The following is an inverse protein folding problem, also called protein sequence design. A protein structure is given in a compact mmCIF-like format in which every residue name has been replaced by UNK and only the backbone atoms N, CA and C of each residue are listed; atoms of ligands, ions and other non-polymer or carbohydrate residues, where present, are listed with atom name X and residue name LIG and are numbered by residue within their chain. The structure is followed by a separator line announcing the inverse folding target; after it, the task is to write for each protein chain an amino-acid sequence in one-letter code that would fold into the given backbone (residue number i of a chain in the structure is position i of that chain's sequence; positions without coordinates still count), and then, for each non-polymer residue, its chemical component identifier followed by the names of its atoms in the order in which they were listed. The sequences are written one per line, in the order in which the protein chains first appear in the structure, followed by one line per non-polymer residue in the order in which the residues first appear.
data_IF_752674456167
#
_entry.id   IF_752674456167
#
_cell.length_a   1.000
_cell.length_b   1.000
_cell.length_c   1.000
_cell.angle_alpha   90.00
_cell.angle_beta   90.00
_cell.angle_gamma   90.00
#
_symmetry.space_group_name_H-M   'P 1'
#
loop_
_entity.id
_entity.type
_entity.pdbx_description
1 polymer ?
#
# COMPACT_ATOMS: atom_id res chain seq x y z
N UNK A 1 0.80 65.04 -1.26
CA UNK A 1 -0.47 64.39 -0.61
C UNK A 1 -0.30 64.04 1.22
N UNK A 2 -0.44 64.88 2.12
CA UNK A 2 -0.50 64.36 3.61
C UNK A 2 -1.12 63.21 3.77
N UNK A 3 -1.04 62.76 4.37
CA UNK A 3 -1.67 61.44 5.03
C UNK A 3 -2.36 61.87 5.93
N UNK A 4 -3.81 62.12 6.18
CA UNK A 4 -4.67 62.70 7.10
C UNK A 4 -3.64 61.41 8.46
N UNK A 5 -3.50 62.23 9.74
CA UNK A 5 -2.83 61.52 10.92
C UNK A 5 -4.17 60.73 11.25
N UNK A 6 -5.28 61.00 11.25
CA UNK A 6 -6.66 60.25 11.96
C UNK A 6 -6.78 59.26 10.64
N UNK A 7 -6.30 58.84 9.92
CA UNK A 7 -6.76 57.84 9.07
C UNK A 7 -5.39 57.05 9.88
N UNK A 8 -4.40 57.26 10.23
CA UNK A 8 -3.23 56.26 10.20
C UNK A 8 -3.54 55.87 11.95
N UNK A 9 -4.19 57.12 12.77
CA UNK A 9 -4.45 56.39 14.69
C UNK A 9 -5.16 55.85 14.17
N UNK A 10 -6.91 55.75 13.36
CA UNK A 10 -7.58 54.68 13.60
C UNK A 10 -6.81 53.56 12.71
N UNK A 11 -6.50 53.39 11.59
CA UNK A 11 -5.31 52.13 11.75
C UNK A 11 -4.90 51.14 12.72
N UNK A 12 -4.22 52.12 13.33
CA UNK A 12 -3.17 51.70 14.76
C UNK A 12 -4.10 50.82 15.82
N UNK A 13 -5.72 51.58 16.03
CA UNK A 13 -6.71 51.60 16.96
C UNK A 13 -6.94 49.96 16.63
N UNK A 14 -7.32 50.04 14.95
CA UNK A 14 -7.68 49.05 14.80
C UNK A 14 -7.29 47.78 14.53
N UNK A 15 -5.58 47.65 14.48
CA UNK A 15 -5.18 46.62 14.65
C UNK A 15 -4.57 46.06 15.84
N UNK A 16 -4.49 47.10 16.90
CA UNK A 16 -4.41 46.58 18.44
C UNK A 16 -6.09 45.91 19.46
N UNK A 17 -6.91 46.63 18.35
CA UNK A 17 -7.83 45.69 18.90
C UNK A 17 -8.04 44.43 18.44
N UNK A 18 -7.47 44.02 17.48
CA UNK A 18 -7.56 42.58 16.57
C UNK A 18 -6.55 41.87 17.47
N UNK A 19 -5.34 42.50 17.40
CA UNK A 19 -4.19 42.00 18.42
C UNK A 19 -4.83 41.28 19.81
N UNK A 20 -5.62 42.25 20.78
CA UNK A 20 -6.45 41.96 21.89
C UNK A 20 -6.87 40.74 21.85
N UNK A 21 -8.17 40.42 20.78
CA UNK A 21 -9.14 39.60 20.14
C UNK A 21 -8.18 38.10 20.04
N UNK A 22 -7.27 38.03 19.25
CA UNK A 22 -6.39 37.30 18.65
C UNK A 22 -5.63 36.47 20.51
N UNK A 23 -5.98 37.70 21.20
CA UNK A 23 -4.88 37.05 22.48
C UNK A 23 -5.75 36.60 23.52
N UNK A 24 -7.15 37.04 23.59
CA UNK A 24 -8.25 36.54 24.08
C UNK A 24 -8.44 34.96 23.71
N UNK A 25 -8.61 34.75 22.43
CA UNK A 25 -9.02 33.81 22.27
C UNK A 25 -7.83 32.41 22.20
N UNK A 26 -6.22 33.16 22.43
CA UNK A 26 -5.39 31.97 22.61
C UNK A 26 -5.17 31.52 24.44
N UNK A 27 -6.42 32.02 25.24
CA UNK A 27 -6.03 32.65 26.86
C UNK A 27 -7.20 31.52 26.82
N UNK A 28 -8.19 30.93 26.32
CA UNK A 28 -8.96 30.06 26.80
C UNK A 28 -9.40 28.77 26.73
N UNK A 29 -8.51 28.42 25.86
CA UNK A 29 -8.44 26.70 25.12
C UNK A 29 -6.84 26.06 26.28
N UNK A 30 -6.34 26.58 26.76
CA UNK A 30 -5.07 25.96 27.50
C UNK A 30 -5.05 26.72 29.12
N UNK A 31 -5.90 26.37 29.80
CA UNK A 31 -5.04 25.99 31.42
C UNK A 31 -5.68 24.97 32.52
N UNK A 32 -4.73 24.26 32.35
CA UNK A 32 -5.09 22.90 33.42
C UNK A 32 -5.91 22.82 34.66
N UNK A 33 -7.41 21.98 34.43
CA UNK A 33 -8.22 21.73 35.74
C UNK A 33 -7.19 20.21 36.65
N UNK A 34 -6.53 21.09 37.47
CA UNK A 34 -5.82 20.09 38.19
C UNK A 34 -6.96 19.95 39.52
N UNK A 35 -7.81 18.88 39.90
CA UNK A 35 -8.73 19.03 40.65
C UNK A 35 -8.18 18.13 41.74
N UNK A 36 -7.69 18.54 42.92
CA UNK A 36 -7.79 17.82 44.49
C UNK A 36 -9.27 17.65 44.88
N UNK A 37 -8.87 16.28 44.98
CA UNK A 37 -9.78 15.85 46.00
C UNK A 37 -9.21 14.61 47.10
N UNK A 38 -9.16 15.10 48.26
CA UNK A 38 -8.33 14.16 49.60
C UNK A 38 -8.97 12.74 49.92
N UNK A 39 -8.28 12.00 50.07
CA UNK A 39 -8.72 10.89 51.08
C UNK A 39 -7.10 9.93 51.20
N UNK A 40 -6.75 9.56 52.68
CA UNK A 40 -5.72 8.71 53.09
C UNK A 40 -5.96 7.29 52.60
N UNK A 41 -5.29 6.14 52.85
CA UNK A 41 -4.09 5.28 52.83
C UNK A 41 -3.52 4.42 52.50
N UNK A 42 -2.39 3.61 52.42
CA UNK A 42 -1.85 3.01 53.03
C UNK A 42 -0.57 2.38 52.02
N UNK A 43 0.40 1.87 52.79
CA UNK A 43 1.85 1.46 51.99
C UNK A 43 1.45 0.24 52.26
N UNK A 44 2.26 -0.58 50.84
CA UNK A 44 2.81 -1.95 50.97
C UNK A 44 3.95 -1.64 50.17
N UNK A 45 5.36 -1.25 50.58
CA UNK A 45 6.77 -1.53 49.87
C UNK A 45 6.64 -3.49 50.47
N UNK A 46 7.40 -3.53 49.34
CA UNK A 46 8.23 -5.27 48.77
C UNK A 46 8.71 -5.01 48.13
N UNK A 47 10.21 -5.44 48.69
CA UNK A 47 12.03 -5.03 47.60
C UNK A 47 11.70 -5.87 46.66
N UNK A 48 13.30 -5.37 46.17
CA UNK A 48 13.87 -5.67 45.01
C UNK A 48 14.63 -6.93 45.67
N UNK A 49 14.80 -8.16 44.69
CA UNK A 49 15.80 -9.04 44.77
C UNK A 49 15.94 -9.56 43.56
N UNK A 50 17.06 -8.75 42.57
CA UNK A 50 18.05 -9.41 41.91
C UNK A 50 18.43 -10.89 41.71
N UNK A 51 18.24 -11.63 41.39
CA UNK A 51 19.31 -12.41 40.55
C UNK A 51 18.30 -13.54 39.44
N UNK A 52 19.17 -13.06 38.38
CA UNK A 52 19.74 -14.10 37.28
C UNK A 52 20.14 -13.23 35.89
N UNK A 53 20.45 -12.85 35.39
CA UNK A 53 21.21 -12.82 34.19
C UNK A 53 22.04 -13.80 33.87
N UNK A 54 21.42 -14.07 32.54
CA UNK A 54 21.90 -14.57 31.20
C UNK A 54 20.97 -15.45 30.14
N UNK A 55 20.85 -14.64 29.15
CA UNK A 55 21.21 -14.84 27.48
C UNK A 55 20.46 -14.00 26.79
N UNK A 56 21.55 -12.96 26.04
CA UNK A 56 21.12 -12.51 25.08
C UNK A 56 20.67 -11.08 25.12
N UNK A 57 21.28 -10.05 26.03
CA UNK A 57 20.99 -8.78 26.06
C UNK A 57 21.39 -8.46 24.46
N UNK A 58 20.02 -8.15 23.49
CA UNK A 58 20.17 -6.93 22.44
C UNK A 58 20.68 -5.71 23.29
N UNK A 59 21.53 -5.03 23.46
CA UNK A 59 21.62 -3.74 23.14
C UNK A 59 20.38 -2.80 23.35
N UNK A 60 19.39 -2.63 24.11
CA UNK A 60 18.66 -1.50 24.28
C UNK A 60 19.19 0.09 24.41
N UNK A 61 19.86 -0.18 23.25
CA UNK A 61 20.78 1.57 23.06
C UNK A 61 19.43 2.52 23.49
N UNK A 62 19.40 3.54 23.90
CA UNK A 62 18.75 4.85 23.68
C UNK A 62 18.01 4.91 22.49
N UNK A 63 16.48 4.40 23.12
CA UNK A 63 15.64 4.43 21.82
C UNK A 63 14.43 5.13 21.97
N UNK A 64 14.84 6.94 21.74
CA UNK A 64 14.03 7.81 22.18
C UNK A 64 13.08 8.26 21.38
N UNK A 65 12.22 7.00 19.92
CA UNK A 65 11.79 7.68 19.01
C UNK A 65 10.60 6.27 18.81
N UNK A 66 10.33 5.32 19.88
CA UNK A 66 9.29 4.46 19.03
C UNK A 66 9.82 3.02 18.64
N UNK A 67 9.00 1.92 18.29
CA UNK A 67 9.29 0.56 17.85
C UNK A 67 9.82 0.35 15.89
N UNK A 68 10.31 1.50 15.84
CA UNK A 68 10.73 1.36 14.47
C UNK A 68 11.94 0.46 14.18
N UNK A 69 11.79 -0.23 13.01
CA UNK A 69 12.74 -0.89 12.43
C UNK A 69 13.62 -0.51 11.58
N UNK A 70 14.74 -0.66 11.23
CA UNK A 70 15.26 -0.63 10.09
C UNK A 70 15.16 -1.24 9.22
N UNK A 71 15.44 -1.00 7.57
CA UNK A 71 15.05 -1.29 6.52
C UNK A 71 16.21 -2.73 6.60
N UNK A 72 15.29 -3.91 5.81
CA UNK A 72 16.29 -4.88 5.36
C UNK A 72 17.15 -4.93 4.32
N UNK A 73 18.01 -5.67 4.11
CA UNK A 73 19.00 -5.25 2.91
C UNK A 73 18.26 -5.93 1.55
N UNK A 74 18.59 -5.03 0.57
CA UNK A 74 17.71 -4.91 -0.57
C UNK A 74 18.13 -6.85 -1.37
N UNK A 75 16.98 -7.56 -1.78
CA UNK A 75 16.68 -8.67 -2.17
C UNK A 75 17.33 -8.87 -3.42
N UNK A 76 18.10 -9.80 -3.99
CA UNK A 76 18.01 -10.10 -5.70
C UNK A 76 17.11 -10.72 -6.03
N UNK A 77 17.06 -10.25 -6.72
CA UNK A 77 15.53 -10.89 -7.93
C UNK A 77 16.11 -11.91 -8.64
N UNK A 78 15.18 -13.17 -8.73
CA UNK A 78 15.23 -14.49 -9.87
C UNK A 78 15.08 -14.14 -10.93
N UNK A 79 15.23 -13.34 -11.95
CA UNK A 79 15.15 -12.91 -13.00
C UNK A 79 16.51 -12.07 -13.23
N UNK A 80 16.64 -12.47 -14.28
CA UNK A 80 18.14 -11.91 -15.07
C UNK A 80 17.97 -11.40 -16.84
N UNK A 81 18.28 -10.79 -17.62
CA UNK A 81 18.28 -10.55 -19.41
C UNK A 81 18.84 -11.70 -19.53
N UNK A 82 20.11 -12.63 -19.27
CA UNK A 82 20.49 -13.49 -19.89
C UNK A 82 20.11 -14.96 -19.12
N UNK A 83 19.01 -14.53 -18.80
CA UNK A 83 18.39 -16.13 -18.11
C UNK A 83 16.98 -16.41 -19.44
N UNK A 84 16.75 -15.89 -20.49
CA UNK A 84 15.80 -16.01 -21.24
C UNK A 84 16.49 -16.23 -22.79
N UNK A 85 16.31 -17.16 -23.47
CA UNK A 85 16.75 -17.55 -24.89
C UNK A 85 15.74 -16.74 -26.07
N UNK A 86 16.89 -16.51 -26.69
CA UNK A 86 15.76 -15.96 -28.10
C UNK A 86 14.87 -16.08 -28.45
N UNK A 87 13.61 -16.02 -28.15
CA UNK A 87 12.15 -16.28 -29.00
C UNK A 87 11.86 -15.85 -30.09
N UNK A 88 11.92 -16.60 -31.29
CA UNK A 88 11.91 -16.33 -32.76
C UNK A 88 10.01 -16.55 -33.14
N UNK A 89 9.29 -15.17 -32.74
CA UNK A 89 8.29 -15.16 -32.91
C UNK A 89 6.96 -16.27 -33.57
N UNK A 90 5.90 -17.01 -33.16
CA UNK A 90 4.28 -17.45 -34.35
C UNK A 90 3.88 -17.18 -34.42
N UNK A 91 3.74 -15.57 -34.54
CA UNK A 91 2.81 -14.35 -34.55
C UNK A 91 1.95 -14.90 -33.54
N UNK A 92 0.32 -13.61 -34.06
CA UNK A 92 -0.57 -13.12 -33.33
C UNK A 92 -0.90 -12.47 -32.17
N UNK A 93 -1.28 -11.97 -31.78
CA UNK A 93 -1.55 -10.95 -30.24
C UNK A 93 -2.80 -11.21 -29.23
N UNK A 94 -1.72 -11.11 -28.15
CA UNK A 94 -2.74 -11.38 -26.51
C UNK A 94 -2.69 -10.14 -26.45
N UNK A 95 -4.19 -9.85 -25.86
CA UNK A 95 -4.86 -8.53 -25.26
C UNK A 95 -5.38 -8.74 -24.34
N UNK A 96 -5.51 -7.76 -23.18
CA UNK A 96 -6.21 -8.21 -21.75
C UNK A 96 -6.43 -6.44 -21.57
N UNK A 97 -7.28 -6.62 -20.47
CA UNK A 97 -7.51 -5.01 -20.15
C UNK A 97 -7.09 -5.25 -18.34
N UNK A 98 -6.91 -4.41 -17.80
CA UNK A 98 -6.52 -3.85 -16.02
C UNK A 98 -8.20 -3.57 -15.74
N UNK A 99 -8.33 -4.14 -14.50
CA UNK A 99 -9.72 -4.18 -14.02
C UNK A 99 -9.62 -3.98 -12.41
N UNK A 100 -10.74 -3.34 -11.86
CA UNK A 100 -10.53 -2.83 -10.19
C UNK A 100 -9.55 -2.02 -9.73
N UNK A 101 -8.06 -2.48 -9.32
CA UNK A 101 -7.07 -1.47 -8.41
C UNK A 101 -5.84 -1.36 -8.93
N UNK A 102 -4.86 -1.42 -8.91
CA UNK A 102 -3.63 -1.40 -8.75
C UNK A 102 -3.45 -2.71 -8.19
N UNK A 103 -3.63 -3.26 -7.01
CA UNK A 103 -2.81 -4.68 -6.59
C UNK A 103 -3.58 -5.50 -7.53
N UNK A 104 -4.76 -5.55 -8.07
CA UNK A 104 -5.37 -6.10 -9.41
C UNK A 104 -4.15 -6.23 -10.82
N UNK A 105 -3.98 -5.15 -11.16
CA UNK A 105 -3.58 -4.62 -11.95
C UNK A 105 -1.64 -5.71 -12.28
N UNK A 106 -0.80 -5.51 -11.15
CA UNK A 106 0.31 -6.28 -11.03
C UNK A 106 0.25 -7.70 -11.22
N UNK A 107 -0.83 -8.57 -10.85
CA UNK A 107 -1.13 -9.79 -10.81
C UNK A 107 -1.54 -9.87 -12.74
N UNK A 108 -2.63 -9.39 -12.97
CA UNK A 108 -2.98 -9.37 -14.52
C UNK A 108 -2.39 -9.04 -15.71
N UNK A 109 -1.10 -8.45 -15.10
CA UNK A 109 -0.11 -8.10 -16.24
C UNK A 109 1.14 -9.28 -15.67
N UNK A 110 1.32 -9.83 -14.91
CA UNK A 110 2.32 -11.07 -14.62
C UNK A 110 1.19 -12.42 -15.71
N UNK A 111 0.26 -12.63 -15.45
CA UNK A 111 -0.57 -13.77 -15.60
C UNK A 111 -0.09 -13.59 -17.67
N UNK A 112 -0.53 -11.94 -17.98
CA UNK A 112 -0.50 -11.99 -19.29
C UNK A 112 0.72 -11.99 -20.38
N UNK A 113 2.00 -11.41 -19.11
CA UNK A 113 3.19 -11.64 -19.65
C UNK A 113 3.52 -13.42 -20.04
N UNK A 114 3.23 -13.87 -18.94
CA UNK A 114 3.53 -15.38 -18.98
C UNK A 114 2.66 -15.98 -20.34
N UNK A 115 1.53 -15.78 -20.34
CA UNK A 115 0.85 -16.50 -21.47
C UNK A 115 1.43 -15.81 -22.84
N UNK A 116 2.19 -14.88 -23.18
CA UNK A 116 2.22 -14.32 -23.85
C UNK A 116 3.90 -14.37 -24.19
N UNK A 117 4.50 -15.03 -23.29
CA UNK A 117 5.59 -15.75 -23.13
C UNK A 117 5.64 -16.39 -23.79
N UNK A 118 4.94 -17.75 -22.95
CA UNK A 118 4.87 -19.38 -23.73
C UNK A 118 4.35 -19.14 -24.72
N UNK A 119 3.15 -18.45 -25.48
CA UNK A 119 2.44 -18.66 -27.03
C UNK A 119 3.59 -18.17 -27.69
N UNK A 120 4.58 -17.50 -27.36
CA UNK A 120 5.28 -16.66 -28.34
C UNK A 120 4.89 -15.15 -28.92
N UNK A 121 3.54 -15.07 -28.44
CA UNK A 121 2.91 -13.82 -29.14
C UNK A 121 2.86 -12.41 -28.91
N UNK A 122 2.65 -11.79 -29.44
CA UNK A 122 2.95 -9.79 -29.28
C UNK A 122 1.88 -9.84 -28.36
N UNK A 123 2.14 -9.20 -27.10
CA UNK A 123 1.74 -8.36 -25.82
C UNK A 123 1.29 -7.40 -26.50
N UNK A 124 -0.23 -6.63 -26.34
CA UNK A 124 -1.03 -5.40 -26.37
C UNK A 124 -0.85 -4.73 -25.40
N UNK A 125 -0.54 -3.39 -25.27
CA UNK A 125 -0.73 -2.69 -23.98
C UNK A 125 -1.94 -2.45 -23.72
N UNK A 126 -2.11 -3.15 -22.77
CA UNK A 126 -3.99 -3.13 -22.15
C UNK A 126 -4.37 -1.80 -21.96
N UNK A 127 -5.59 -1.59 -21.47
CA UNK A 127 -6.84 0.08 -21.47
C UNK A 127 -6.80 -0.79 -20.15
N UNK A 128 -7.11 0.54 -19.42
CA UNK A 128 -7.74 0.26 -17.68
C UNK A 128 -8.94 0.59 -17.81
N UNK A 129 -9.76 -0.57 -17.19
CA UNK A 129 -11.35 -0.28 -16.91
C UNK A 129 -11.87 -0.13 -15.08
N UNK A 130 -12.51 0.95 -15.26
CA UNK A 130 -13.39 1.16 -13.88
C UNK A 130 -14.60 0.21 -13.55
N UNK A 131 -14.93 0.57 -12.50
CA UNK A 131 -16.23 -0.07 -12.00
C UNK A 131 -17.53 0.16 -12.85
N UNK A 132 -17.23 1.12 -13.70
CA UNK A 132 -18.81 1.36 -14.70
C UNK A 132 -18.57 1.63 -15.61
N UNK A 133 -19.40 0.79 -16.53
CA UNK A 133 -19.48 0.86 -18.02
C UNK A 133 -19.02 2.18 -19.26
N UNK A 134 -17.74 2.26 -19.58
CA UNK A 134 -17.23 3.23 -20.27
C UNK A 134 -16.67 4.15 -19.79
N UNK A 135 -15.85 3.97 -18.36
CA UNK A 135 -14.83 4.35 -17.66
C UNK A 135 -13.60 3.37 -17.98
N UNK A 136 -13.06 4.13 -18.99
CA UNK A 136 -12.06 3.31 -19.57
C UNK A 136 -10.67 4.24 -19.60
N UNK A 137 -9.93 4.33 -19.32
CA UNK A 137 -8.94 4.82 -19.12
C UNK A 137 -7.15 4.39 -20.40
N UNK A 138 -6.28 5.38 -20.61
CA UNK A 138 -5.41 4.68 -21.07
C UNK A 138 -4.16 4.22 -20.10
N UNK A 139 -3.96 3.21 -20.50
CA UNK A 139 -2.44 3.07 -19.77
C UNK A 139 -1.69 3.93 -18.86
N UNK A 140 -1.39 4.92 -20.10
CA UNK A 140 -0.36 5.98 -19.77
C UNK A 140 -0.64 7.18 -18.70
N UNK A 141 -2.30 6.99 -18.30
CA UNK A 141 -2.64 8.00 -18.01
C UNK A 141 -2.20 7.45 -16.12
N UNK A 142 -2.05 6.30 -16.13
CA UNK A 142 -1.53 6.03 -14.36
C UNK A 142 0.39 5.69 -14.81
N UNK A 143 0.53 4.61 -15.58
CA UNK A 143 1.85 3.79 -15.89
C UNK A 143 2.92 4.31 -16.71
N UNK A 144 4.01 4.49 -16.62
CA UNK A 144 4.71 4.56 -17.64
C UNK A 144 4.89 3.43 -18.63
N UNK A 145 4.63 3.94 -20.02
CA UNK A 145 4.88 2.82 -21.03
C UNK A 145 6.39 2.49 -21.19
N UNK A 146 6.93 3.88 -21.46
CA UNK A 146 8.66 3.41 -21.94
C UNK A 146 9.28 2.56 -20.71
N UNK A 147 8.90 2.70 -20.07
CA UNK A 147 9.14 1.96 -18.36
C UNK A 147 9.14 0.56 -19.19
N UNK A 148 7.88 0.16 -18.62
CA UNK A 148 6.83 -0.69 -19.20
C UNK A 148 7.66 -1.77 -20.33
N UNK A 149 7.61 -0.90 -21.50
CA UNK A 149 8.25 -1.71 -23.13
C UNK A 149 9.43 -1.64 -22.60
N UNK A 150 10.60 -1.15 -21.90
CA UNK A 150 11.90 -1.54 -22.06
C UNK A 150 11.97 -2.45 -20.70
N UNK A 151 11.39 -2.93 -19.79
CA UNK A 151 11.13 -4.24 -19.26
C UNK A 151 10.96 -5.31 -19.86
N UNK A 152 10.42 -5.62 -20.38
CA UNK A 152 9.87 -6.47 -21.18
C UNK A 152 10.22 -6.87 -22.61
N UNK A 153 11.44 -6.07 -23.24
CA UNK A 153 11.40 -6.03 -24.16
C UNK A 153 12.82 -7.14 -24.79
N UNK A 154 13.06 -8.34 -23.79
CA UNK A 154 13.80 -9.02 -23.92
C UNK A 154 12.75 -10.41 -23.56
N UNK A 155 11.71 -10.25 -23.42
CA UNK A 155 10.93 -11.16 -22.86
C UNK A 155 9.56 -11.66 -23.77
N UNK A 156 9.41 -10.65 -24.05
CA UNK A 156 7.90 -10.11 -24.69
C UNK A 156 7.89 -9.31 -25.98
N UNK A 157 7.56 -9.42 -27.22
CA UNK A 157 7.21 -7.83 -28.54
C UNK A 157 6.02 -7.44 -27.84
N UNK A 158 6.43 -5.97 -27.11
CA UNK A 158 4.87 -5.48 -26.94
C UNK A 158 4.78 -4.27 -28.32
N UNK A 159 3.36 -4.13 -28.45
CA UNK A 159 2.66 -2.82 -29.26
C UNK A 159 1.76 -2.16 -28.21
N UNK A 160 2.10 -0.96 -28.90
CA UNK A 160 0.86 -0.06 -28.55
C UNK A 160 -0.50 -0.67 -28.72
N UNK A 161 -0.55 -0.43 -29.76
CA UNK A 161 -2.07 -1.21 -30.60
C UNK A 161 -2.23 -1.77 -31.36
N UNK A 162 -3.48 -2.76 -31.52
CA UNK A 162 -3.76 -3.58 -32.43
C UNK A 162 -3.44 -3.34 -33.93
N UNK A 163 -3.10 -4.35 -35.15
CA UNK A 163 -3.33 -3.90 -36.23
C UNK A 163 -4.64 -3.80 -36.82
N UNK A 164 -4.92 -2.29 -37.36
CA UNK A 164 -6.49 -1.69 -38.03
C UNK A 164 -7.44 -3.28 -38.33
N UNK A 165 -6.32 -3.96 -39.09
CA UNK A 165 -7.62 -5.36 -39.62
C UNK A 165 -7.90 -6.19 -38.25
N UNK A 166 -7.33 -6.66 -37.39
CA UNK A 166 -7.90 -7.08 -36.00
C UNK A 166 -8.76 -6.32 -34.97
N UNK A 167 -10.33 -6.91 -34.92
CA UNK A 167 -10.94 -6.16 -34.14
C UNK A 167 -10.97 -6.57 -32.64
N UNK A 168 -10.59 -5.92 -31.69
CA UNK A 168 -10.87 -6.35 -30.39
C UNK A 168 -12.07 -7.38 -30.12
N UNK A 169 -13.35 -6.74 -30.62
CA UNK A 169 -14.82 -7.08 -30.22
C UNK A 169 -14.58 -8.28 -31.01
N UNK A 170 -13.86 -9.03 -31.65
CA UNK A 170 -14.14 -10.23 -32.45
C UNK A 170 -12.96 -11.38 -31.67
N UNK A 171 -12.21 -11.19 -30.93
CA UNK A 171 -11.13 -11.96 -30.40
C UNK A 171 -12.19 -13.15 -29.40
N UNK A 172 -11.42 -14.06 -29.34
CA UNK A 172 -12.22 -15.23 -28.29
C UNK A 172 -11.63 -14.75 -26.88
N UNK A 173 -12.55 -14.63 -26.32
CA UNK A 173 -12.17 -14.25 -24.75
C UNK A 173 -11.92 -15.74 -23.68
N UNK A 174 -10.52 -15.64 -23.06
CA UNK A 174 -9.87 -17.16 -22.84
C UNK A 174 -10.03 -16.14 -21.20
N UNK A 175 -10.97 -17.01 -20.40
CA UNK A 175 -10.61 -16.85 -18.79
C UNK A 175 -9.43 -17.72 -18.42
N UNK A 176 -8.13 -16.68 -17.58
CA UNK A 176 -7.53 -17.33 -16.51
C UNK A 176 -7.32 -17.34 -15.62
N UNK A 177 -6.75 -17.96 -14.72
CA UNK A 177 -6.98 -17.78 -13.30
C UNK A 177 -5.91 -16.87 -12.53
N UNK A 178 -5.61 -15.98 -12.01
CA UNK A 178 -4.23 -15.49 -10.79
C UNK A 178 -3.04 -16.87 -10.98
N UNK A 179 -2.20 -16.46 -11.08
CA UNK A 179 -1.29 -17.11 -11.18
C UNK A 179 -1.17 -18.31 -12.28
N UNK A 180 -1.46 -17.75 -13.06
CA UNK A 180 -1.48 -19.00 -14.13
C UNK A 180 -0.17 -20.13 -14.69
N UNK A 181 -0.84 -21.54 -14.53
CA UNK A 181 0.28 -22.55 -14.28
C UNK A 181 0.24 -22.65 -15.70
N UNK A 182 1.95 -23.45 -16.41
CA UNK A 182 2.46 -23.89 -17.25
C UNK A 182 1.09 -24.93 -17.83
N UNK A 183 0.48 -25.81 -17.27
CA UNK A 183 -0.92 -26.69 -17.47
C UNK A 183 -1.94 -26.08 -18.13
N UNK A 184 -2.03 -25.17 -17.19
CA UNK A 184 -3.33 -24.19 -17.93
C UNK A 184 -3.26 -23.81 -19.06
N UNK A 185 -2.46 -23.00 -19.33
CA UNK A 185 -2.09 -22.32 -20.77
C UNK A 185 -2.02 -23.49 -21.56
N UNK A 186 -1.28 -24.94 -21.57
CA UNK A 186 -1.23 -25.99 -22.46
C UNK A 186 -2.31 -26.48 -22.89
N UNK A 187 -3.79 -26.62 -21.28
CA UNK A 187 -4.80 -26.93 -21.83
C UNK A 187 -5.89 -26.15 -21.96
N UNK A 188 -6.02 -24.70 -22.01
CA UNK A 188 -7.17 -24.00 -21.93
C UNK A 188 -6.70 -23.15 -23.04
N UNK A 189 -5.85 -22.21 -23.04
CA UNK A 189 -5.49 -21.45 -23.90
C UNK A 189 -4.66 -21.44 -25.16
N UNK A 190 -3.67 -22.12 -24.85
CA UNK A 190 -2.98 -22.69 -26.44
C UNK A 190 -4.01 -23.61 -27.32
N UNK A 191 -4.76 -24.13 -26.92
CA UNK A 191 -5.74 -24.65 -28.14
C UNK A 191 -6.77 -23.45 -29.06
N UNK A 192 -7.01 -22.55 -27.88
CA UNK A 192 -7.92 -21.46 -28.82
C UNK A 192 -6.76 -20.26 -29.66
N UNK A 193 -5.72 -19.91 -29.15
CA UNK A 193 -4.67 -19.38 -29.30
C UNK A 193 -4.30 -19.97 -30.73
N UNK A 194 -3.80 -21.42 -31.27
CA UNK A 194 -4.06 -21.89 -32.50
C UNK A 194 -4.53 -21.95 -33.06
N UNK A 195 -5.98 -21.87 -32.68
CA UNK A 195 -7.17 -21.84 -33.90
C UNK A 195 -7.82 -20.60 -34.01
N UNK A 196 -7.38 -19.39 -33.42
CA UNK A 196 -7.62 -18.17 -33.72
C UNK A 196 -6.73 -17.16 -33.81
N UNK A 197 -5.37 -17.36 -33.65
CA UNK A 197 -4.51 -16.81 -33.86
C UNK A 197 -4.24 -15.81 -32.79
N UNK A 198 -5.08 -14.74 -32.59
CA UNK A 198 -5.58 -13.40 -31.64
C UNK A 198 -6.92 -14.03 -30.76
N UNK A 199 -6.11 -13.69 -29.56
CA UNK A 199 -7.27 -13.82 -28.18
C UNK A 199 -7.16 -12.68 -26.72
N UNK A 200 -7.70 -12.80 -26.10
CA UNK A 200 -8.25 -12.06 -25.20
C UNK A 200 -8.14 -12.35 -24.14
N UNK A 201 -7.76 -12.15 -22.96
CA UNK A 201 -7.07 -12.46 -21.60
C UNK A 201 -8.87 -11.93 -20.80
N UNK A 202 -8.82 -12.18 -20.17
CA UNK A 202 -9.55 -12.39 -19.22
C UNK A 202 -9.65 -13.06 -17.16
N UNK A 203 -8.47 -12.16 -16.80
CA UNK A 203 -7.90 -12.67 -15.47
C UNK A 203 -9.50 -12.81 -14.40
N UNK A 204 -8.88 -13.77 -13.67
CA UNK A 204 -9.99 -13.91 -13.01
C UNK A 204 -9.54 -14.58 -11.24
N UNK A 205 -9.61 -14.22 -10.29
CA UNK A 205 -9.36 -14.19 -8.72
C UNK A 205 -9.94 -15.43 -8.17
N UNK A 206 -9.48 -16.81 -8.40
CA UNK A 206 -10.03 -17.25 -7.64
C UNK A 206 -10.04 -18.17 -5.97
N UNK A 207 -8.50 -17.13 -5.78
CA UNK A 207 -7.93 -17.05 -4.75
C UNK A 207 -7.32 -15.30 -4.28
N UNK A 208 -7.59 -14.81 -2.98
CA UNK A 208 -6.99 -13.59 -2.89
C UNK A 208 -5.16 -13.85 -2.26
N UNK A 209 -4.89 -14.87 -1.64
CA UNK A 209 -4.06 -15.27 -0.67
C UNK A 209 -2.60 -15.76 -1.55
N UNK A 210 -1.42 -14.69 -1.63
CA UNK A 210 -0.17 -14.87 -2.41
C UNK A 210 0.73 -15.87 -1.54
N UNK A 211 0.34 -17.09 -0.72
CA UNK A 211 1.47 -17.59 -0.16
C UNK A 211 2.42 -18.14 -1.39
N UNK A 212 3.03 -18.46 -0.87
CA UNK A 212 4.30 -18.73 -1.83
C UNK A 212 4.10 -20.58 -2.14
N UNK A 213 4.19 -21.34 -2.94
CA UNK A 213 3.70 -22.65 -3.39
C UNK A 213 5.23 -23.25 -3.40
N UNK A 214 5.43 -24.88 -3.22
CA UNK A 214 6.68 -25.39 -2.62
C UNK A 214 7.46 -25.92 -3.71
N UNK A 215 6.79 -25.19 -5.51
CA UNK A 215 7.58 -25.89 -6.76
C UNK A 215 8.40 -24.89 -7.58
N UNK A 216 9.48 -24.50 -7.73
CA UNK A 216 10.07 -23.40 -8.63
C UNK A 216 10.14 -23.44 -9.85
N UNK A 217 9.85 -22.99 -11.38
CA UNK A 217 9.82 -23.56 -12.62
C UNK A 217 10.04 -22.27 -13.14
N UNK A 218 10.64 -22.62 -14.20
CA UNK A 218 10.78 -20.92 -15.60
C UNK A 218 10.09 -19.98 -15.54
N UNK A 219 8.56 -20.31 -15.55
CA UNK A 219 7.47 -19.69 -15.81
C UNK A 219 7.28 -18.88 -14.51
N UNK A 220 7.94 -19.34 -13.41
CA UNK A 220 8.20 -18.11 -11.90
C UNK A 220 9.05 -17.19 -12.40
N UNK A 221 10.13 -17.28 -12.74
CA UNK A 221 11.01 -15.65 -13.24
C UNK A 221 10.27 -14.86 -14.27
N UNK A 222 9.59 -15.86 -14.69
CA UNK A 222 8.89 -14.41 -15.86
C UNK A 222 7.69 -14.04 -15.12
N UNK A 223 7.18 -14.55 -14.42
CA UNK A 223 5.63 -14.23 -13.68
C UNK A 223 6.47 -12.83 -12.20
N UNK A 224 7.41 -13.39 -11.93
CA UNK A 224 8.41 -12.55 -10.86
C UNK A 224 8.59 -11.09 -11.52
N UNK A 225 8.99 -11.38 -12.94
CA UNK A 225 9.61 -10.08 -13.65
C UNK A 225 8.74 -9.53 -13.61
N UNK A 226 7.41 -10.31 -14.38
CA UNK A 226 5.80 -9.32 -14.58
C UNK A 226 5.28 -8.72 -13.42
N UNK A 227 5.44 -9.46 -12.22
CA UNK A 227 5.16 -8.39 -11.21
C UNK A 227 5.89 -7.65 -10.59
N UNK A 228 7.17 -7.55 -10.30
CA UNK A 228 7.80 -6.27 -9.66
C UNK A 228 8.71 -5.50 -10.83
N UNK A 229 9.20 -5.81 -11.91
CA UNK A 229 9.60 -4.38 -13.08
C UNK A 229 8.93 -3.70 -14.25
N UNK A 230 7.68 -4.18 -13.99
CA UNK A 230 6.94 -3.62 -15.26
C UNK A 230 6.05 -2.35 -14.68
N UNK A 231 5.51 -2.34 -13.56
CA UNK A 231 4.56 -1.39 -13.31
C UNK A 231 5.31 -0.28 -12.45
N UNK A 232 5.67 1.13 -12.93
CA UNK A 232 5.92 2.21 -12.60
C UNK A 232 4.90 3.13 -12.88
N UNK A 233 4.29 4.01 -11.72
CA UNK A 233 3.64 4.94 -12.36
C UNK A 233 4.35 6.36 -13.00
N UNK A 234 3.17 6.67 -14.12
CA UNK A 234 3.83 7.62 -14.84
C UNK A 234 4.37 9.01 -14.15
N UNK A 235 5.23 9.82 -14.35
CA UNK A 235 6.11 11.14 -13.74
C UNK A 235 5.16 12.11 -12.90
N UNK A 236 3.85 12.56 -13.91
CA UNK A 236 2.67 13.41 -13.06
C UNK A 236 2.31 12.74 -11.63
N UNK A 237 2.00 11.30 -12.11
CA UNK A 237 1.11 10.64 -10.75
C UNK A 237 1.42 10.51 -9.78
N UNK A 238 3.19 10.05 -10.11
CA UNK A 238 4.13 9.62 -9.13
C UNK A 238 4.97 11.03 -8.34
N UNK A 239 4.41 11.97 -9.35
CA UNK A 239 5.09 13.05 -8.00
C UNK A 239 3.84 14.06 -7.05
N UNK A 240 3.14 13.45 -7.35
CA UNK A 240 1.50 13.31 -6.36
C UNK A 240 2.25 12.60 -5.41
N UNK A 241 2.20 11.52 -5.54
CA UNK A 241 2.20 10.55 -4.48
C UNK A 241 3.92 11.23 -3.86
N UNK A 242 5.20 11.48 -4.36
CA UNK A 242 6.11 11.93 -3.77
C UNK A 242 5.73 12.73 -2.80
N UNK A 243 5.10 13.78 -3.29
CA UNK A 243 5.07 15.20 -2.71
C UNK A 243 4.21 15.14 -1.68
N UNK A 244 2.91 13.60 -1.57
CA UNK A 244 1.97 13.50 -0.63
C UNK A 244 2.95 12.75 0.96
N UNK A 245 4.10 12.02 0.29
CA UNK A 245 4.96 10.97 0.85
C UNK A 245 5.51 12.32 1.77
N UNK A 246 6.05 12.95 1.40
CA UNK A 246 7.38 14.52 1.90
C UNK A 246 6.33 14.97 2.53
N UNK A 247 5.28 15.26 2.82
CA UNK A 247 4.34 15.66 3.38
C UNK A 247 3.67 15.55 4.47
N UNK A 248 3.71 14.18 4.25
CA UNK A 248 4.03 13.14 5.85
C UNK A 248 5.10 12.87 6.59
N UNK A 249 5.88 12.93 6.14
CA UNK A 249 7.51 12.87 6.42
C UNK A 249 7.58 14.21 7.14
N UNK A 250 7.40 15.04 6.56
CA UNK A 250 7.60 16.88 7.36
C UNK A 250 6.63 16.67 8.85
N UNK A 251 5.84 16.30 8.64
CA UNK A 251 4.45 16.23 9.59
C UNK A 251 5.03 15.28 10.96
N UNK A 252 5.83 14.27 10.60
CA UNK A 252 6.49 13.33 11.18
C UNK A 252 7.75 13.53 11.69
N UNK A 253 8.54 14.86 11.73
CA UNK A 253 9.19 15.30 12.63
C UNK A 253 10.00 14.77 13.83
N UNK A 254 8.96 14.69 14.81
CA UNK A 254 9.21 14.09 15.56
C UNK A 254 9.09 11.95 15.69
N UNK A 255 9.44 11.91 14.75
CA UNK A 255 9.45 10.84 14.58
C UNK A 255 10.47 10.18 13.44
N UNK A 256 11.59 11.19 13.57
CA UNK A 256 12.57 11.31 12.58
C UNK A 256 12.11 11.08 10.84
N UNK A 257 10.66 11.72 11.10
CA UNK A 257 10.30 11.81 9.17
C UNK A 257 9.32 10.32 8.86
N UNK A 258 9.34 9.33 10.40
CA UNK A 258 8.66 8.10 9.78
C UNK A 258 7.30 8.03 10.42
N UNK A 259 6.11 7.51 9.29
CA UNK A 259 4.89 7.49 9.82
C UNK A 259 4.46 5.92 9.37
N UNK A 260 3.22 6.08 9.71
CA UNK A 260 2.09 4.32 9.60
C UNK A 260 1.22 4.69 8.49
N UNK A 261 1.21 3.95 7.79
CA UNK A 261 -0.27 3.81 6.42
C UNK A 261 -1.03 2.85 7.28
N UNK A 262 -2.21 2.80 7.49
CA UNK A 262 -3.25 2.20 8.09
C UNK A 262 -4.54 2.04 6.72
N UNK A 263 -4.14 0.60 6.44
CA UNK A 263 -5.49 0.25 5.41
C UNK A 263 -6.75 0.07 6.45
N UNK A 264 -7.41 1.24 6.17
CA UNK A 264 -8.53 0.99 7.11
C UNK A 264 -10.03 1.87 6.29
N UNK A 265 -10.65 1.03 5.61
CA UNK A 265 -12.10 1.98 4.87
C UNK A 265 -12.63 1.29 5.60
N UNK A 266 -13.96 1.90 5.77
CA UNK A 266 -15.22 2.12 6.65
C UNK A 266 -16.01 1.38 6.06
N UNK A 267 -16.30 1.42 4.74
CA UNK A 267 -17.36 0.88 3.89
C UNK A 267 -16.73 -0.61 3.58
N UNK A 268 -15.43 -0.63 3.86
CA UNK A 268 -14.71 -2.48 3.48
C UNK A 268 -15.62 -2.87 4.81
N UNK A 269 -15.11 -2.20 6.13
CA UNK A 269 -15.28 -2.91 7.17
C UNK A 269 -16.85 -3.18 7.48
N UNK A 270 -17.75 -2.22 6.85
CA UNK A 270 -19.17 -2.37 7.08
C UNK A 270 -19.66 -3.71 5.95
N UNK A 271 -19.02 -3.89 5.09
CA UNK A 271 -19.44 -5.03 4.01
C UNK A 271 -19.28 -6.09 4.42
N UNK A 272 -18.06 -6.18 5.35
CA UNK A 272 -17.37 -7.68 5.69
C UNK A 272 -18.40 -7.85 7.18
N UNK A 273 -19.21 -7.35 7.77
CA UNK A 273 -19.47 -7.25 8.73
C UNK A 273 -18.44 -7.46 10.28
N UNK A 274 -17.52 -6.68 9.70
CA UNK A 274 -16.60 -6.59 11.35
C UNK A 274 -17.18 -6.44 12.58
N UNK A 275 -18.16 -6.79 13.03
CA UNK A 275 -18.84 -6.79 14.46
C UNK A 275 -18.24 -8.08 15.25
N UNK A 276 -17.49 -7.61 16.24
CA UNK A 276 -16.60 -8.70 17.27
C UNK A 276 -17.49 -9.75 17.64
N UNK A 277 -17.03 -11.11 17.32
CA UNK A 277 -16.97 -11.89 18.32
C UNK A 277 -16.55 -13.56 17.27
N UNK A 278 -15.39 -13.72 17.35
CA UNK A 278 -15.09 -14.98 16.89
C UNK A 278 -14.68 -15.38 17.99
N UNK A 279 -14.91 -16.42 18.67
CA UNK A 279 -14.98 -17.56 19.38
C UNK A 279 -13.73 -18.89 18.95
N UNK A 280 -12.60 -18.64 19.00
CA UNK A 280 -11.52 -19.73 19.44
C UNK A 280 -11.01 -19.88 17.42
N UNK A 281 -11.08 -18.09 16.59
CA UNK A 281 -10.52 -18.22 15.71
C UNK A 281 -9.38 -16.81 15.07
N UNK A 282 -9.03 -16.57 14.36
CA UNK A 282 -8.26 -15.45 13.83
C UNK A 282 -8.76 -14.32 13.31
N UNK A 283 -9.18 -13.51 13.98
CA UNK A 283 -10.15 -11.89 12.99
C UNK A 283 -10.03 -11.98 12.01
N UNK A 284 -10.37 -11.87 10.72
CA UNK A 284 -10.93 -11.09 9.60
C UNK A 284 -10.33 -9.87 8.91
N UNK A 285 -10.78 -9.04 9.91
CA UNK A 285 -10.71 -7.70 9.94
C UNK A 285 -11.11 -7.21 11.25
N UNK A 286 -10.34 -5.48 11.53
CA UNK A 286 -10.16 -4.91 12.29
C UNK A 286 -10.96 -3.54 12.60
N UNK A 287 -11.53 -3.02 13.66
CA UNK A 287 -11.90 -1.99 13.36
C UNK A 287 -10.81 -0.84 13.65
N UNK A 288 -11.32 0.81 13.95
CA UNK A 288 -10.50 1.52 14.04
C UNK A 288 -10.08 1.81 15.99
N UNK A 289 -10.68 1.30 16.44
CA UNK A 289 -10.28 1.33 18.36
C UNK A 289 -9.76 0.07 18.62
N UNK A 290 -9.07 -1.29 17.56
CA UNK A 290 -8.68 -2.07 18.23
C UNK A 290 -7.16 -1.63 17.61
N UNK A 291 -7.64 -0.85 16.51
CA UNK A 291 -5.64 -1.00 15.56
C UNK A 291 -5.17 0.37 16.69
N UNK A 292 -5.73 1.38 16.77
CA UNK A 292 -5.12 2.19 17.74
C UNK A 292 -4.71 1.96 19.37
N UNK A 293 -5.31 0.72 19.90
CA UNK A 293 -4.99 0.26 21.25
C UNK A 293 -4.08 -0.91 20.60
N UNK A 294 -3.20 -1.63 19.69
CA UNK A 294 -2.22 -2.29 19.26
C UNK A 294 -1.47 -1.18 19.06
N UNK A 295 -1.47 -0.56 18.09
CA UNK A 295 -0.34 0.44 18.25
C UNK A 295 0.20 1.48 18.97
N UNK A 296 -0.68 1.40 19.89
CA UNK A 296 -0.03 2.58 21.33
C UNK A 296 0.08 1.58 22.62
N UNK A 297 -0.82 0.61 22.40
CA UNK A 297 -1.14 -0.17 24.13
C UNK A 297 0.71 -1.24 23.77
N UNK A 298 0.18 -2.37 22.61
CA UNK A 298 0.96 -3.56 22.38
C UNK A 298 2.20 -2.94 21.80
N UNK A 299 2.27 -2.38 20.42
CA UNK A 299 3.49 -1.99 19.78
C UNK A 299 4.09 -0.64 20.52
N UNK A 300 3.82 -0.42 20.95
CA UNK A 300 4.17 0.78 21.82
C UNK A 300 4.56 2.10 21.29
N UNK A 301 3.61 2.44 19.90
CA UNK A 301 3.40 3.91 19.11
C UNK A 301 3.53 5.09 19.92
N UNK A 302 4.36 6.75 19.91
CA UNK A 302 3.96 7.57 20.40
C UNK A 302 2.75 7.98 20.02
N UNK A 303 2.10 8.98 20.92
CA UNK A 303 0.33 9.86 20.19
C UNK A 303 1.01 10.91 19.64
N UNK A 304 2.32 11.02 19.35
CA UNK A 304 2.94 12.68 17.95
C UNK A 304 3.14 11.33 16.89
N UNK A 305 3.53 10.23 16.97
CA UNK A 305 3.05 9.17 15.30
C UNK A 305 2.11 9.75 14.66
N UNK A 306 2.97 10.18 13.39
CA UNK A 306 2.14 10.26 12.31
C UNK A 306 1.12 9.17 11.55
N UNK A 307 0.04 9.25 11.26
CA UNK A 307 -1.07 7.95 11.19
C UNK A 307 -1.68 8.67 9.37
N UNK A 308 -1.33 7.69 8.32
CA UNK A 308 -1.75 8.08 7.69
C UNK A 308 -3.18 7.04 7.39
N UNK A 309 -4.55 7.23 6.86
CA UNK A 309 -5.43 6.37 6.43
C UNK A 309 -6.02 6.08 5.46
N UNK A 310 -6.42 4.76 4.50
CA UNK A 310 -6.38 4.81 3.59
C UNK A 310 -8.26 4.54 3.04
N UNK A 311 -8.86 6.47 3.22
CA UNK A 311 -10.04 6.20 3.78
C UNK A 311 -10.50 7.72 2.82
N UNK A 312 -11.55 7.48 1.80
CA UNK A 312 -11.79 8.71 0.62
C UNK A 312 -12.03 9.88 1.75
N UNK A 313 -12.72 10.01 2.57
CA UNK A 313 -13.52 10.54 3.45
C UNK A 313 -13.38 10.54 4.98
N UNK A 314 -13.65 11.69 5.67
CA UNK A 314 -13.33 11.98 7.18
C UNK A 314 -14.77 10.78 7.65
N UNK A 315 -14.47 9.91 8.24
CA UNK A 315 -15.90 9.61 9.30
C UNK A 315 -15.90 9.29 10.05
N UNK A 316 -16.49 9.69 11.64
CA UNK A 316 -16.64 9.93 12.66
C UNK A 316 -16.42 8.55 13.46
N UNK A 317 -16.84 7.11 13.11
CA UNK A 317 -16.09 6.18 13.80
C UNK A 317 -14.42 5.87 13.50
N UNK A 318 -13.70 7.11 12.96
CA UNK A 318 -12.44 6.81 13.30
C UNK A 318 -11.82 8.16 13.71
N UNK A 319 -12.61 8.69 14.45
CA UNK A 319 -12.32 9.22 15.84
C UNK A 319 -11.56 9.25 16.82
N UNK A 320 -11.73 7.80 17.22
CA UNK A 320 -11.03 7.45 18.37
C UNK A 320 -9.15 7.07 17.81
N UNK A 321 -9.46 6.85 16.55
CA UNK A 321 -7.38 6.82 15.93
C UNK A 321 -7.24 8.28 16.30
N UNK A 322 -8.01 9.12 15.67
CA UNK A 322 -7.47 10.51 16.27
C UNK A 322 -7.36 10.87 17.90
N UNK A 323 -8.28 10.82 18.30
CA UNK A 323 -7.79 10.95 19.63
C UNK A 323 -6.60 10.39 20.49
N UNK A 324 -6.54 9.12 19.66
CA UNK A 324 -5.03 8.64 20.46
C UNK A 324 -4.01 9.06 19.79
N UNK A 325 -3.99 9.29 18.17
CA UNK A 325 -3.14 9.92 17.85
C UNK A 325 -3.22 10.98 16.93
N UNK A 326 -3.00 12.15 17.18
CA UNK A 326 -3.36 13.53 17.18
C UNK A 326 -3.85 14.01 15.68
N UNK A 327 -2.16 13.43 15.13
CA UNK A 327 -1.88 13.35 13.86
C UNK A 327 -2.26 12.29 12.98
N UNK A 328 -3.25 11.96 12.32
CA UNK A 328 -4.19 11.43 11.69
C UNK A 328 -4.45 12.10 10.59
N UNK A 329 -4.15 11.47 9.21
CA UNK A 329 -4.11 12.28 8.07
C UNK A 329 -4.91 11.59 7.41
N UNK A 330 -5.94 11.84 6.22
CA UNK A 330 -6.65 11.29 4.80
C UNK A 330 -5.92 12.01 3.60
N UNK A 331 -6.25 11.21 2.49
CA UNK A 331 -5.77 11.86 1.22
C UNK A 331 -6.56 13.07 1.13
N UNK A 332 -7.46 13.73 1.44
CA UNK A 332 -7.99 15.40 1.31
C UNK A 332 -7.00 16.21 2.38
N UNK A 333 -6.25 15.75 3.12
CA UNK A 333 -5.65 16.63 4.42
C UNK A 333 -4.39 16.77 3.74
N UNK A 334 -3.78 15.73 2.79
CA UNK A 334 -2.38 16.14 2.53
C UNK A 334 -2.36 16.29 1.28
N UNK A 335 -3.29 15.81 0.41
CA UNK A 335 -3.26 16.36 -1.34
C UNK A 335 -2.89 17.54 -1.39
N UNK A 336 -1.93 18.35 -2.36
CA UNK A 336 -1.60 19.01 -2.56
C UNK A 336 -2.75 20.10 -3.22
N UNK A 337 -2.80 21.80 -2.76
CA UNK A 337 -4.61 22.64 -3.59
C UNK A 337 -4.56 21.98 -4.93
N UNK A 338 -3.36 22.78 -5.58
CA UNK A 338 -2.94 22.71 -6.95
C UNK A 338 -3.38 21.41 -8.06
N UNK A 339 -3.44 20.12 -7.15
CA UNK A 339 -3.28 19.03 -7.54
C UNK A 339 -4.99 18.42 -7.68
N UNK A 340 -5.77 18.96 -6.16
CA UNK A 340 -7.15 18.91 -6.24
C UNK A 340 -8.00 18.14 -7.28
N UNK A 341 -8.19 18.94 -9.04
CA UNK A 341 -9.22 18.51 -9.49
C UNK A 341 -8.81 17.05 -10.02
N UNK A 342 -8.13 16.75 -10.90
CA UNK A 342 -7.67 15.42 -11.30
C UNK A 342 -7.70 14.37 -10.32
N UNK A 343 -7.37 14.61 -8.95
CA UNK A 343 -7.07 13.11 -8.14
C UNK A 343 -8.38 12.90 -7.05
N UNK A 344 -9.19 14.32 -6.68
CA UNK A 344 -10.34 14.46 -5.96
C UNK A 344 -11.54 13.90 -7.03
N UNK A 345 -11.72 13.92 -8.38
CA UNK A 345 -12.76 14.34 -8.82
C UNK A 345 -13.92 12.99 -8.93
N UNK A 346 -13.37 11.86 -8.05
CA UNK A 346 -14.87 10.90 -7.23
C UNK A 346 -13.94 9.72 -5.99
N UNK A 347 -14.67 9.44 -5.54
CA UNK A 347 -14.54 8.46 -4.29
C UNK A 347 -13.83 7.30 -4.79
N UNK A 348 -14.06 6.91 -6.15
CA UNK A 348 -13.94 5.67 -6.68
C UNK A 348 -13.10 5.62 -8.01
N UNK A 349 -12.16 6.70 -7.77
CA UNK A 349 -11.13 7.28 -8.76
C UNK A 349 -10.37 6.16 -8.55
N UNK A 350 -9.79 5.53 -10.19
CA UNK A 350 -8.83 4.66 -9.77
C UNK A 350 -7.72 5.46 -9.58
N UNK A 351 -6.83 7.10 -9.63
CA UNK A 351 -5.92 7.42 -9.23
C UNK A 351 -5.86 7.77 -7.76
N UNK A 352 -6.95 7.41 -6.42
CA UNK A 352 -7.34 7.68 -5.33
C UNK A 352 -6.34 6.33 -5.27
N UNK A 353 -6.75 4.98 -5.37
CA UNK A 353 -6.25 3.79 -4.95
C UNK A 353 -5.19 3.09 -5.55
N UNK A 354 -4.29 3.93 -6.41
CA UNK A 354 -3.50 4.39 -6.95
C UNK A 354 -2.30 4.68 -5.92
N UNK A 355 -3.06 6.36 -5.71
CA UNK A 355 -1.85 6.75 -4.18
C UNK A 355 -2.15 6.07 -3.51
N UNK A 356 -2.88 5.25 -2.48
CA UNK A 356 -3.30 4.77 -1.36
C UNK A 356 -2.60 3.63 -1.36
N UNK A 357 -2.25 2.97 -2.48
CA UNK A 357 -1.30 1.75 -2.54
C UNK A 357 -0.06 1.86 -2.57
N UNK A 358 0.50 3.15 -3.28
CA UNK A 358 1.85 3.45 -3.48
C UNK A 358 1.90 3.80 -2.02
N UNK A 359 1.13 4.75 -1.06
CA UNK A 359 2.09 5.51 -0.18
C UNK A 359 1.83 4.23 1.11
N UNK A 360 0.97 3.14 0.68
CA UNK A 360 0.92 1.94 1.78
C UNK A 360 2.21 1.38 1.68
N UNK A 361 2.37 1.51 0.73
CA UNK A 361 3.98 0.54 0.25
C UNK A 361 5.21 1.13 -0.01
N UNK A 362 5.28 2.48 0.72
CA UNK A 362 6.50 3.55 0.67
C UNK A 362 6.24 4.04 2.16
N UNK A 363 5.12 3.42 3.17
CA UNK A 363 5.35 3.83 3.80
C UNK A 363 6.57 3.37 5.48
N UNK A 364 7.03 3.65 6.41
CA UNK A 364 7.81 3.06 7.62
C UNK A 364 7.28 1.88 7.89
N UNK A 365 5.88 1.75 8.50
CA UNK A 365 5.22 0.57 8.81
C UNK A 365 3.75 0.64 7.98
N UNK A 366 3.43 -0.78 7.74
CA UNK A 366 1.74 -0.94 7.06
C UNK A 366 1.20 -1.43 8.24
N UNK A 367 -0.71 -1.05 8.08
CA UNK A 367 -1.23 -2.02 9.01
C UNK A 367 -2.57 -2.03 8.33
N UNK A 368 -2.70 -3.33 7.80
CA UNK A 368 -3.72 -3.87 7.04
C UNK A 368 -5.16 -4.08 8.42
N UNK A 369 -6.06 -2.88 7.79
CA UNK A 369 -7.08 -3.66 8.67
C UNK A 369 -7.74 -4.84 8.78
N UNK A 370 -7.75 -5.19 7.29
CA UNK A 370 -8.34 -6.17 6.73
C UNK A 370 -7.70 -6.99 6.00
N UNK A 371 -8.09 -8.58 5.73
CA UNK A 371 -7.14 -9.36 4.85
C UNK A 371 -7.62 -9.30 3.22
N UNK A 372 -6.75 -9.22 2.22
CA UNK A 372 -6.98 -9.49 0.88
C UNK A 372 -6.03 -9.04 -0.24
N UNK A 373 -6.45 -9.07 -1.23
CA UNK A 373 -5.88 -8.70 -2.19
C UNK A 373 -4.60 -7.41 -2.42
N UNK A 374 -5.34 -6.71 -2.09
CA UNK A 374 -4.58 -5.22 -1.55
C UNK A 374 -3.34 -5.17 -0.42
N UNK A 375 -3.75 -6.28 1.03
CA UNK A 375 -2.89 -6.35 1.84
C UNK A 375 -1.69 -7.19 1.47
N UNK A 376 -2.32 -8.31 0.57
CA UNK A 376 -1.28 -9.17 -0.26
C UNK A 376 -0.17 -8.45 -1.04
N UNK A 377 -0.76 -7.60 -1.95
CA UNK A 377 -0.42 -6.61 -3.07
C UNK A 377 1.15 -5.60 -2.79
N UNK A 378 0.36 -5.25 -1.53
CA UNK A 378 1.11 -3.79 -0.87
C UNK A 378 1.84 -4.87 0.61
N UNK A 379 2.06 -5.93 1.19
CA UNK A 379 3.26 -6.43 1.79
C UNK A 379 4.16 -7.65 0.37
N UNK A 380 3.53 -7.14 -0.68
CA UNK A 380 4.42 -8.11 -1.76
C UNK A 380 5.82 -6.64 -2.09
N UNK A 381 5.03 -5.47 -2.53
CA UNK A 381 6.08 -4.66 -2.51
C UNK A 381 7.01 -4.17 -1.73
N UNK A 382 6.46 -3.90 -0.05
CA UNK A 382 7.57 -3.59 0.78
C UNK A 382 8.02 -5.08 1.24
N UNK A 383 8.35 -6.40 1.04
CA UNK A 383 9.02 -7.27 0.64
C UNK A 383 9.95 -7.16 -0.39
N UNK A 384 9.42 -6.74 -1.61
CA UNK A 384 10.64 -6.59 -2.56
C UNK A 384 11.39 -5.69 -2.44
N UNK A 385 11.15 -3.87 -1.20
CA UNK A 385 11.76 -3.01 -1.31
C UNK A 385 12.69 -2.80 -0.49
N UNK A 386 12.53 -4.23 0.46
CA UNK A 386 13.31 -4.48 2.08
C UNK A 386 12.62 -3.42 2.83
N UNK A 387 11.50 -3.06 3.11
CA UNK A 387 10.58 -2.35 4.16
C UNK A 387 9.45 -3.86 4.64
N UNK A 388 9.94 -4.76 5.19
CA UNK A 388 9.13 -5.56 5.97
C UNK A 388 8.14 -5.42 6.79
N UNK A 389 8.44 -3.88 7.20
CA UNK A 389 7.55 -3.87 8.61
C UNK A 389 6.32 -3.82 8.40
N UNK A 390 5.51 -4.87 8.78
CA UNK A 390 3.93 -5.08 7.86
C UNK A 390 3.53 -5.79 9.60
N UNK A 391 2.29 -4.71 10.11
CA UNK A 391 2.04 -4.94 11.58
C UNK A 391 0.27 -5.47 11.80
N UNK A 392 -0.11 -6.73 11.45
CA UNK A 392 -1.32 -7.36 11.75
C UNK A 392 -1.91 -6.35 13.04
N UNK A 393 -2.92 -6.60 12.59
CA UNK A 393 -4.11 -5.94 14.02
C UNK A 393 -4.78 -7.51 15.25
N UNK A 394 -4.50 -8.48 14.72
CA UNK A 394 -4.35 -9.67 15.92
C UNK A 394 -3.60 -9.81 16.63
N UNK A 395 -2.47 -8.78 17.47
CA UNK A 395 -1.33 -8.93 17.98
C UNK A 395 -1.67 -9.26 19.49
N UNK A 396 -1.49 -10.33 20.15
CA UNK A 396 -1.90 -11.37 20.79
C UNK A 396 -1.34 -9.79 22.35
N UNK A 397 -2.14 -9.38 23.31
CA UNK A 397 -1.80 -8.70 24.27
C UNK A 397 -0.88 -9.42 25.01
N UNK A 398 0.00 -10.71 25.06
CA UNK A 398 0.51 -11.09 25.74
C UNK A 398 1.79 -11.17 25.43
N UNK A 399 1.97 -10.58 24.08
CA UNK A 399 3.61 -10.60 23.10
C UNK A 399 4.36 -10.06 23.78
N UNK A 400 5.52 -10.03 23.91
CA UNK A 400 6.88 -9.71 24.67
C UNK A 400 7.98 -9.37 23.79
N UNK A 401 7.81 -9.63 22.73
CA UNK A 401 8.82 -9.62 21.53
C UNK A 401 8.42 -8.77 19.91
N UNK A 402 8.93 -7.73 19.48
CA UNK A 402 8.91 -7.32 18.38
C UNK A 402 8.80 -8.30 17.08
N UNK A 403 9.31 -9.42 17.24
CA UNK A 403 9.15 -10.31 15.88
C UNK A 403 8.12 -11.28 15.88
N UNK A 404 7.10 -10.74 17.41
CA UNK A 404 5.34 -11.70 17.29
C UNK A 404 4.64 -10.53 16.54
N UNK A 405 4.79 -9.38 16.16
CA UNK A 405 4.46 -7.73 15.68
C UNK A 405 4.37 -8.52 14.37
N UNK A 406 4.81 -9.02 13.46
CA UNK A 406 5.20 -8.61 12.35
C UNK A 406 4.15 -10.11 11.69
N UNK A 407 3.47 -9.56 10.68
CA UNK A 407 2.71 -10.30 9.88
C UNK A 407 3.20 -11.45 9.21
N UNK A 408 1.91 -12.93 9.45
CA UNK A 408 2.56 -14.21 9.08
C UNK A 408 3.40 -14.68 7.45
N UNK A 409 2.86 -13.18 6.56
CA UNK A 409 3.74 -13.13 5.44
C UNK A 409 5.54 -12.83 5.61
N UNK A 410 5.85 -11.98 6.57
CA UNK A 410 6.85 -11.55 7.14
C UNK A 410 7.71 -12.75 8.03
N UNK A 411 6.84 -12.63 9.13
CA UNK A 411 7.51 -13.59 9.90
C UNK A 411 8.02 -15.24 9.30
N UNK A 412 6.81 -15.44 8.91
CA UNK A 412 6.73 -16.82 8.42
C UNK A 412 7.50 -17.01 6.95
N UNK A 413 7.91 -16.06 6.02
CA UNK A 413 8.46 -16.05 5.06
C UNK A 413 7.58 -16.56 3.94
N UNK A 414 6.52 -16.57 4.11
CA UNK A 414 5.60 -17.49 3.30
C UNK A 414 4.56 -16.71 2.16
N UNK A 415 4.92 -15.15 2.12
CA UNK A 415 4.13 -14.45 0.85
C UNK A 415 5.53 -14.77 -0.42
N UNK A 416 4.59 -15.08 -1.70
CA UNK A 416 5.25 -15.10 -2.84
C UNK A 416 6.10 -14.79 -3.36
N UNK A 417 6.39 -13.48 -2.81
CA UNK A 417 7.55 -12.08 -3.27
C UNK A 417 9.17 -13.32 -2.77
N UNK A 418 9.35 -13.60 -1.43
CA UNK A 418 10.20 -14.23 -1.23
C UNK A 418 10.47 -15.58 -2.07
N UNK A 419 9.63 -15.83 -3.12
CA UNK A 419 9.65 -17.36 -4.28
C UNK A 419 11.01 -16.59 -5.20
N UNK A 420 10.78 -14.73 -5.64
CA UNK A 420 10.85 -13.99 -6.68
C UNK A 420 12.37 -13.35 -5.76
N UNK A 421 12.48 -13.43 -4.81
CA UNK A 421 13.85 -12.51 -4.11
C UNK A 421 14.25 -13.20 -3.15
N UNK A 422 15.54 -13.60 -3.17
CA UNK A 422 16.22 -14.74 -3.01
C UNK A 422 17.61 -13.78 -1.86
N UNK A 423 17.85 -14.58 -0.55
CA UNK A 423 19.52 -14.04 -0.23
C UNK A 423 20.40 -14.92 -0.87
N UNK A 424 19.84 -16.30 -1.53
CA UNK A 424 21.52 -17.05 -1.94
C UNK A 424 22.12 -16.66 -3.21
N UNK A 425 23.23 -16.93 -3.58
CA UNK A 425 23.32 -16.61 -5.10
C UNK A 425 23.30 -17.73 -5.56
N UNK A 426 22.83 -17.16 -6.92
CA UNK A 426 22.51 -18.28 -7.67
C UNK A 426 24.05 -18.78 -8.25
#
# INVERSE_FOLDING_TARGET
MGVDLRQVVAGILTLTMFVMLVQMIKRDHFDSLQEKLPGEAQDAQFDSANVFEKDGLVQLSKRSKGPWMEDSQELKPCWSRTAFDKIEQSGGYVTFSLTNGPEYHVSQIADAVVVARYLTATLVLPDIRGSKPGDEKNFEDIYDVEKFVKSLDWVVKIVKELPNEISIRKLAAVKVPNQVTEDHIVENVEPVFKSKGNIRLATYFPTVNMRKTAQKSSVDSVACLGMFETLELQPEVNGVVDSMIERLRTLSRKSDGRFIAVDLSVEILENKNCHGSGSTGAKSCYNAQEIALVLRKVVGFDTNTTIYLTQSRWDDSLSVLKDIFPKTYIKESILPEEKNGKFLESKDSQFEKVIEFYICSQSDVFVPAVSGLFYANVAEKRIASGKPQIFPADIPVTSTTITNYLSPYVAKKNHLAYSCFSNLPF
#
